data_IF_495058792168
#
_entry.id   IF_495058792168
#
_cell.length_a   1.000
_cell.length_b   1.000
_cell.length_c   1.000
_cell.angle_alpha   90.00
_cell.angle_beta   90.00
_cell.angle_gamma   90.00
#
_symmetry.space_group_name_H-M   'P 1'
#
loop_
_entity.id
_entity.type
_entity.pdbx_description
1 polymer ?
#
# COMPACT_ATOMS: atom_id res chain seq x y z
N UNK A 1 5.46 -25.00 3.07
CA UNK A 1 4.48 -23.62 2.59
C UNK A 1 3.19 -24.05 1.42
N UNK A 2 2.20 -24.05 1.91
CA UNK A 2 1.01 -24.28 0.67
C UNK A 2 1.03 -22.67 0.08
N UNK A 3 -0.16 -22.82 -1.12
CA UNK A 3 -0.71 -22.02 -1.69
C UNK A 3 -1.49 -20.82 -0.97
N UNK A 4 -2.49 -21.13 -0.60
CA UNK A 4 -3.50 -20.71 0.45
C UNK A 4 -2.67 -19.43 1.33
N UNK A 5 -2.07 -20.63 2.20
CA UNK A 5 -1.15 -19.50 3.22
C UNK A 5 -0.33 -18.60 2.91
N UNK A 6 0.39 -19.05 1.40
CA UNK A 6 0.96 -18.23 0.76
C UNK A 6 0.84 -16.90 0.14
N UNK A 7 -0.67 -17.12 -0.12
CA UNK A 7 -1.44 -15.98 -0.54
C UNK A 7 -1.89 -14.84 0.11
N UNK A 8 -2.25 -15.54 1.52
CA UNK A 8 -2.76 -14.15 2.68
C UNK A 8 -1.91 -13.90 3.11
N UNK A 9 -0.13 -14.18 3.22
CA UNK A 9 1.02 -13.16 3.63
C UNK A 9 1.60 -12.62 2.67
N UNK A 10 1.75 -12.51 1.49
CA UNK A 10 2.08 -11.62 0.25
C UNK A 10 2.11 -10.57 0.86
N UNK A 11 1.06 -9.89 1.52
CA UNK A 11 1.46 -8.29 1.85
C UNK A 11 1.51 -8.29 2.84
N UNK A 12 1.98 -8.64 4.17
CA UNK A 12 2.87 -8.44 4.99
C UNK A 12 4.68 -9.04 4.59
N UNK A 13 4.89 -9.61 3.84
CA UNK A 13 6.13 -9.88 2.71
C UNK A 13 6.75 -8.95 2.37
N UNK A 14 5.43 -8.48 1.50
CA UNK A 14 5.69 -7.16 0.51
C UNK A 14 6.10 -5.72 1.74
N UNK A 15 5.61 -5.89 3.08
CA UNK A 15 5.50 -4.96 3.99
C UNK A 15 6.67 -5.41 4.75
N UNK A 16 7.59 -6.43 4.69
CA UNK A 16 8.52 -6.26 5.73
C UNK A 16 8.37 -6.81 6.61
N UNK A 17 6.39 -6.71 7.48
CA UNK A 17 6.58 -7.23 8.62
C UNK A 17 6.34 -8.40 9.34
N UNK A 18 6.48 -9.29 8.53
CA UNK A 18 7.10 -10.74 8.98
C UNK A 18 7.67 -11.06 9.57
N UNK A 19 7.80 -12.06 10.17
CA UNK A 19 8.86 -12.94 11.08
C UNK A 19 10.20 -13.36 10.20
N UNK A 20 11.02 -13.61 10.54
CA UNK A 20 12.22 -13.94 10.16
C UNK A 20 11.82 -15.27 9.16
N UNK A 21 11.89 -16.04 10.08
CA UNK A 21 11.14 -17.55 9.79
C UNK A 21 10.17 -17.49 8.28
N UNK A 22 9.12 -17.09 8.62
CA UNK A 22 7.76 -16.65 7.27
C UNK A 22 8.51 -16.04 6.59
N UNK A 23 9.25 -15.01 6.23
CA UNK A 23 9.75 -14.51 5.66
C UNK A 23 11.04 -14.80 4.61
N UNK A 24 11.89 -16.20 4.82
CA UNK A 24 12.16 -17.04 4.63
C UNK A 24 11.52 -18.39 3.99
N UNK A 25 10.53 -18.38 4.35
CA UNK A 25 9.45 -19.73 4.04
C UNK A 25 8.74 -18.98 2.62
N UNK A 26 8.11 -17.95 3.06
CA UNK A 26 7.75 -17.73 1.55
C UNK A 26 8.50 -17.45 0.11
N UNK A 27 9.99 -16.49 0.50
CA UNK A 27 11.02 -16.76 0.02
C UNK A 27 11.18 -18.00 -0.69
N UNK A 28 11.59 -19.27 -0.69
CA UNK A 28 11.77 -20.08 -0.82
C UNK A 28 10.30 -20.87 -1.59
N UNK A 29 9.02 -20.45 -1.31
CA UNK A 29 8.24 -20.84 -2.11
C UNK A 29 7.85 -20.51 -3.31
N UNK A 30 8.40 -18.65 -3.43
CA UNK A 30 7.97 -18.27 -4.42
C UNK A 30 8.98 -18.55 -5.41
N UNK A 31 10.14 -18.83 -5.06
CA UNK A 31 11.07 -19.44 -6.01
C UNK A 31 10.68 -20.83 -6.69
N UNK A 32 9.77 -21.63 -6.72
CA UNK A 32 9.43 -23.11 -6.51
C UNK A 32 7.73 -22.77 -7.36
N UNK A 33 7.14 -21.97 -7.17
CA UNK A 33 5.42 -21.87 -7.21
C UNK A 33 5.65 -20.80 -8.34
N UNK A 34 5.69 -20.73 -9.46
CA UNK A 34 5.14 -19.94 -10.53
C UNK A 34 3.98 -19.11 -10.31
N UNK A 35 2.90 -19.70 -10.02
CA UNK A 35 1.16 -19.33 -9.81
C UNK A 35 1.41 -18.07 -8.74
N UNK A 36 2.39 -18.40 -7.30
CA UNK A 36 2.27 -17.64 -5.98
C UNK A 36 3.18 -16.81 -6.64
N UNK A 37 4.56 -16.36 -7.64
CA UNK A 37 5.35 -15.72 -8.31
C UNK A 37 4.79 -14.73 -9.10
N UNK A 38 3.70 -14.83 -9.73
CA UNK A 38 2.84 -14.43 -10.71
C UNK A 38 2.09 -13.79 -10.02
N UNK A 39 1.46 -13.78 -8.89
CA UNK A 39 0.36 -12.89 -8.19
C UNK A 39 1.56 -12.09 -7.23
N UNK A 40 1.98 -12.31 -6.60
CA UNK A 40 3.02 -11.50 -5.71
C UNK A 40 3.75 -10.33 -6.95
N UNK A 41 4.10 -10.92 -8.23
CA UNK A 41 4.73 -9.85 -9.21
C UNK A 41 3.28 -8.76 -9.56
N UNK A 42 2.08 -9.24 -10.22
CA UNK A 42 1.22 -8.43 -10.13
C UNK A 42 0.74 -7.38 -8.40
N UNK A 43 1.25 -8.03 -7.91
CA UNK A 43 0.85 -6.62 -6.07
C UNK A 43 1.40 -5.95 -6.84
N UNK A 44 3.11 -6.33 -6.76
CA UNK A 44 3.84 -5.45 -6.75
C UNK A 44 3.86 -4.28 -8.01
N UNK A 45 3.00 -4.40 -8.66
CA UNK A 45 3.04 -3.79 -10.56
C UNK A 45 1.94 -2.81 -9.65
N UNK A 46 0.83 -3.60 -9.15
CA UNK A 46 -0.37 -2.96 -8.89
C UNK A 46 0.60 -1.49 -7.53
N UNK A 47 0.96 -1.92 -6.79
CA UNK A 47 1.40 -0.76 -5.65
C UNK A 47 2.52 -0.01 -6.16
N UNK A 48 2.93 -0.12 -7.21
CA UNK A 48 4.16 0.67 -8.22
C UNK A 48 3.55 1.95 -8.60
N UNK A 49 2.30 0.94 -9.25
CA UNK A 49 1.56 1.84 -10.22
C UNK A 49 1.10 3.28 -9.53
N UNK A 50 -0.09 2.46 -8.26
CA UNK A 50 -0.58 3.32 -7.47
C UNK A 50 0.47 4.40 -7.10
N UNK A 51 1.37 4.15 -6.25
CA UNK A 51 2.46 4.99 -6.07
C UNK A 51 2.83 5.85 -7.52
N UNK A 52 2.87 5.96 -8.30
CA UNK A 52 3.27 6.67 -9.44
C UNK A 52 2.11 7.80 -9.79
N UNK A 53 1.03 7.19 -9.74
CA UNK A 53 -0.39 7.85 -9.57
C UNK A 53 -0.24 9.37 -9.14
N UNK A 54 -0.25 8.73 -7.63
CA UNK A 54 0.13 9.27 -6.43
C UNK A 54 1.40 10.76 -6.43
N UNK A 55 2.44 10.20 -7.01
CA UNK A 55 2.97 10.88 -7.22
C UNK A 55 3.38 12.04 -8.87
N UNK A 56 2.11 11.88 -9.86
CA UNK A 56 1.76 12.36 -11.02
C UNK A 56 0.81 13.51 -10.23
N UNK A 57 -0.05 13.63 -9.57
CA UNK A 57 -1.12 14.49 -9.31
C UNK A 57 -1.42 14.23 -8.05
N UNK A 58 -0.19 14.75 -6.90
CA UNK A 58 -0.63 15.41 -5.72
C UNK A 58 -1.96 16.15 -5.96
N UNK A 59 -3.37 15.88 -5.64
CA UNK A 59 -3.69 16.41 -4.12
C UNK A 59 -3.21 17.06 -3.74
N UNK A 60 -2.42 18.46 -3.45
CA UNK A 60 -2.05 19.17 -2.55
C UNK A 60 -2.51 19.10 -1.16
N UNK A 61 -2.22 18.54 -0.18
CA UNK A 61 -3.21 18.08 1.06
C UNK A 61 -3.34 19.99 0.97
N UNK A 62 -4.83 20.37 1.29
CA UNK A 62 -5.01 21.77 1.13
C UNK A 62 -4.19 22.05 2.61
N UNK A 63 -3.95 22.90 2.35
CA UNK A 63 -3.06 23.74 3.73
C UNK A 63 -4.52 23.53 4.83
N UNK A 64 -3.82 23.12 6.23
CA UNK A 64 -4.85 22.88 7.12
C UNK A 64 -5.07 24.20 7.75
N UNK A 65 -4.09 25.20 8.12
CA UNK A 65 -4.25 26.91 8.42
C UNK A 65 -5.40 27.52 7.04
N UNK A 66 -5.28 26.97 6.27
CA UNK A 66 -6.24 27.94 4.98
C UNK A 66 -7.28 27.03 5.01
N UNK A 67 -7.27 25.60 5.58
CA UNK A 67 -8.79 25.19 5.33
C UNK A 67 -9.54 25.70 6.57
N UNK A 68 -8.81 25.51 8.01
CA UNK A 68 -9.59 26.08 8.98
C UNK A 68 -10.11 27.74 9.09
N UNK A 69 -9.17 28.71 8.47
CA UNK A 69 -9.07 29.82 7.93
C UNK A 69 -10.21 29.86 7.40
N UNK A 70 -10.60 29.11 6.01
CA UNK A 70 -11.92 29.50 5.65
C UNK A 70 -13.42 29.25 6.25
N UNK A 71 -12.93 27.96 6.75
CA UNK A 71 -13.91 27.34 7.60
C UNK A 71 -14.02 28.23 8.85
N UNK A 72 -13.62 29.05 9.66
CA UNK A 72 -13.74 30.30 10.23
C UNK A 72 -14.19 31.28 9.71
N UNK A 73 -14.06 32.04 8.56
CA UNK A 73 -14.65 32.55 8.35
C UNK A 73 -15.80 32.37 7.58
N UNK A 74 -16.45 31.49 7.36
CA UNK A 74 -18.03 30.79 6.84
C UNK A 74 -18.89 30.91 8.06
N UNK A 75 -17.81 30.29 9.02
CA UNK A 75 -19.06 30.06 10.38
C UNK A 75 -19.11 31.63 11.11
N UNK A 76 -18.55 32.72 10.48
CA UNK A 76 -18.63 34.15 10.95
C UNK A 76 -19.63 35.17 10.48
N UNK A 77 -19.79 34.63 9.19
CA UNK A 77 -20.75 35.24 8.02
C UNK A 77 -22.27 35.00 8.49
N UNK A 78 -22.69 34.17 9.31
CA UNK A 78 -24.16 33.14 9.46
C UNK A 78 -24.81 33.71 10.73
N UNK A 79 -23.97 35.13 11.08
CA UNK A 79 -24.56 35.70 12.67
C UNK A 79 -24.77 37.53 11.54
#
# INVERSE_FOLDING_TARGET
MDCERSLELLSEYHAGTLEDVEMLEIRAHLQVCSPCADVFHDLILIVETARSLCGADTIRYPDEDELWRRLGIANRALH
#
